data_IF_683633677056
#
_entry.id   IF_683633677056
#
_cell.length_a   1.000
_cell.length_b   1.000
_cell.length_c   1.000
_cell.angle_alpha   90.00
_cell.angle_beta   90.00
_cell.angle_gamma   90.00
#
_symmetry.space_group_name_H-M   'P 1'
#
loop_
_entity.id
_entity.type
_entity.pdbx_description
1 polymer ?
#
# COMPACT_ATOMS: atom_id res chain seq x y z
N UNK A 1 -13.22 16.52 -13.66
CA UNK A 1 -14.43 15.81 -12.58
C UNK A 1 -13.54 14.23 -12.74
N UNK A 2 -12.92 14.06 -11.49
CA UNK A 2 -12.36 13.18 -11.00
C UNK A 2 -13.29 11.72 -11.00
N UNK A 3 -13.12 11.15 -12.62
CA UNK A 3 -13.91 9.61 -12.56
C UNK A 3 -13.36 8.78 -12.35
N UNK A 4 -13.50 7.50 -12.39
CA UNK A 4 -13.19 6.15 -11.86
C UNK A 4 -12.62 5.56 -13.63
N UNK A 5 -12.37 6.04 -14.50
CA UNK A 5 -11.95 5.91 -15.80
C UNK A 5 -10.87 6.50 -16.06
N UNK A 6 -10.71 7.50 -16.04
CA UNK A 6 -9.68 8.28 -15.82
C UNK A 6 -8.72 8.06 -14.79
N UNK A 7 -9.15 7.34 -13.80
CA UNK A 7 -7.46 6.61 -12.52
C UNK A 7 -7.30 5.50 -13.21
N UNK A 8 -8.07 4.65 -13.76
CA UNK A 8 -7.73 3.40 -14.75
C UNK A 8 -7.16 3.41 -15.81
N UNK A 9 -7.37 4.47 -16.79
CA UNK A 9 -6.63 4.98 -17.60
C UNK A 9 -5.29 4.92 -17.15
N UNK A 10 -4.76 4.93 -16.10
CA UNK A 10 -3.38 5.42 -15.55
C UNK A 10 -2.88 4.32 -15.25
N UNK A 11 -3.31 3.10 -15.08
CA UNK A 11 -2.56 1.98 -15.08
C UNK A 11 -2.91 0.80 -16.32
N UNK A 12 -1.46 0.39 -16.28
CA UNK A 12 -1.56 -0.39 -17.49
C UNK A 12 -1.74 -1.68 -17.18
N UNK A 13 -1.38 -2.49 -16.26
CA UNK A 13 -1.59 -3.86 -15.31
C UNK A 13 -2.84 -4.24 -15.20
N UNK A 14 -2.80 -5.80 -15.57
CA UNK A 14 -4.46 -5.87 -14.70
C UNK A 14 -4.28 -5.72 -13.45
N UNK A 15 -5.62 -5.50 -12.85
CA UNK A 15 -5.68 -5.33 -11.28
C UNK A 15 -6.25 -6.65 -10.97
N UNK A 16 -6.23 -8.20 -10.94
CA UNK A 16 -7.07 -9.24 -10.95
C UNK A 16 -8.50 -8.98 -10.47
N UNK A 17 -8.85 -9.79 -9.98
CA UNK A 17 -10.78 -9.45 -9.31
C UNK A 17 -11.50 -8.29 -9.13
N UNK A 18 -12.83 -8.01 -9.63
CA UNK A 18 -12.81 -6.79 -9.52
C UNK A 18 -13.55 -6.03 -8.32
N UNK A 19 -13.12 -7.17 -7.21
CA UNK A 19 -13.69 -6.90 -5.86
C UNK A 19 -12.93 -4.83 -5.58
N UNK A 20 -12.39 -4.46 -6.18
CA UNK A 20 -11.95 -3.28 -5.60
C UNK A 20 -12.53 -2.05 -6.27
N UNK A 21 -13.62 -2.46 -7.63
CA UNK A 21 -14.52 -1.38 -8.09
C UNK A 21 -15.01 -0.09 -7.28
N UNK A 22 -16.70 -1.49 -6.30
CA UNK A 22 -17.02 -1.40 -5.47
C UNK A 22 -16.73 0.16 -4.63
N UNK A 23 -15.64 -0.46 -3.66
CA UNK A 23 -15.22 0.40 -2.55
C UNK A 23 -14.65 1.69 -3.12
N UNK A 24 -13.90 1.67 -4.35
CA UNK A 24 -13.27 2.85 -4.81
C UNK A 24 -14.36 3.44 -5.53
N UNK A 25 -15.36 3.32 -5.87
CA UNK A 25 -16.84 4.03 -6.35
C UNK A 25 -17.23 4.94 -4.99
N UNK A 26 -17.03 4.35 -4.53
CA UNK A 26 -17.70 4.70 -3.02
C UNK A 26 -17.24 5.81 -2.48
N UNK A 27 -15.58 5.74 -2.57
CA UNK A 27 -14.70 6.65 -1.60
C UNK A 27 -14.28 7.41 -2.69
N UNK A 28 -14.67 7.14 -4.36
CA UNK A 28 -14.72 8.73 -5.10
C UNK A 28 -15.82 9.59 -4.92
N UNK A 29 -17.18 9.00 -4.83
CA UNK A 29 -18.19 9.59 -4.51
C UNK A 29 -17.95 10.98 -3.50
N UNK A 30 -17.57 10.10 -2.14
CA UNK A 30 -17.50 10.68 -0.91
C UNK A 30 -16.45 11.79 -1.33
N UNK A 31 -15.20 11.37 -2.03
CA UNK A 31 -14.38 12.92 -2.80
C UNK A 31 -15.06 14.08 -2.98
N UNK A 32 -16.12 13.27 -3.84
CA UNK A 32 -16.56 14.29 -4.88
C UNK A 32 -17.45 15.27 -4.45
N UNK A 33 -18.27 14.55 -3.45
CA UNK A 33 -19.32 15.20 -2.60
C UNK A 33 -19.38 15.85 -1.22
N UNK A 34 -17.87 15.51 -0.41
CA UNK A 34 -17.92 15.88 0.95
C UNK A 34 -17.19 16.41 1.30
N UNK A 35 -15.75 15.80 0.72
CA UNK A 35 -14.80 15.65 1.31
C UNK A 35 -13.98 17.12 1.54
N UNK A 36 -14.27 18.02 0.80
CA UNK A 36 -13.65 19.42 1.09
C UNK A 36 -12.52 19.51 0.54
N UNK A 37 -12.05 19.33 -0.40
CA UNK A 37 -10.58 18.35 -0.40
C UNK A 37 -10.17 20.16 -1.12
N UNK A 38 -9.26 20.77 -1.29
CA UNK A 38 -7.98 21.61 -2.00
C UNK A 38 -7.79 21.22 -2.90
N UNK A 39 -7.36 22.14 -3.76
CA UNK A 39 -6.76 21.88 -5.06
C UNK A 39 -5.69 20.55 -5.18
N UNK A 40 -4.62 21.41 -3.50
CA UNK A 40 -3.57 19.89 -3.59
C UNK A 40 -3.97 19.08 -3.05
N UNK A 41 -5.00 18.96 -2.25
CA UNK A 41 -5.44 17.83 -1.80
C UNK A 41 -6.06 16.72 -2.40
N UNK A 42 -6.61 17.09 -3.54
CA UNK A 42 -7.00 16.53 -4.31
C UNK A 42 -6.41 15.78 -5.51
N UNK A 43 -5.00 16.37 -5.82
CA UNK A 43 -3.81 15.73 -6.70
C UNK A 43 -3.42 14.96 -5.66
N UNK A 44 -3.19 15.32 -4.35
CA UNK A 44 -2.86 14.07 -3.54
C UNK A 44 -3.34 12.52 -3.45
N UNK A 45 -4.73 12.78 -3.25
CA UNK A 45 -5.61 11.94 -3.23
C UNK A 45 -5.39 10.86 -4.38
N UNK A 46 -5.37 11.48 -5.39
CA UNK A 46 -5.37 11.27 -6.50
C UNK A 46 -4.41 10.16 -7.06
N UNK A 47 -3.50 10.85 -6.89
CA UNK A 47 -1.80 10.19 -6.70
C UNK A 47 -1.73 9.31 -6.45
N UNK A 48 -2.22 8.99 -4.99
CA UNK A 48 -2.45 7.79 -3.80
C UNK A 48 -3.23 7.24 -4.47
N UNK A 49 -3.84 7.28 -4.95
CA UNK A 49 -5.05 5.69 -5.48
C UNK A 49 -4.42 5.32 -6.49
N UNK A 50 -4.09 6.10 -7.86
CA UNK A 50 -2.82 5.55 -8.77
C UNK A 50 -1.91 4.70 -8.36
N UNK A 51 -1.25 5.37 -7.36
CA UNK A 51 -0.41 4.48 -7.02
C UNK A 51 -0.63 3.48 -6.31
N UNK A 52 -1.24 3.23 -5.25
CA UNK A 52 -2.20 1.65 -4.67
C UNK A 52 -2.64 0.84 -5.68
N UNK A 53 -3.40 1.31 -7.11
CA UNK A 53 -4.12 0.79 -7.88
C UNK A 53 -2.78 0.36 -8.47
N UNK A 54 -1.51 0.51 -9.05
CA UNK A 54 -0.51 0.34 -9.41
C UNK A 54 0.33 -0.84 -9.00
N UNK A 55 0.53 -0.87 -7.57
CA UNK A 55 1.21 -1.94 -6.90
C UNK A 55 -0.03 -2.96 -6.85
N UNK A 56 -1.34 -2.74 -6.77
CA UNK A 56 -2.16 -4.28 -6.57
C UNK A 56 -2.09 -4.74 -7.50
N UNK A 57 -1.88 -4.18 -9.20
CA UNK A 57 -1.70 -4.63 -10.11
C UNK A 57 -0.41 -5.36 -10.79
N UNK A 58 0.99 -5.07 -10.03
CA UNK A 58 2.04 -5.30 -9.53
C UNK A 58 2.25 -6.55 -9.26
N UNK A 59 1.51 -6.19 -7.96
CA UNK A 59 1.16 -7.85 -6.76
C UNK A 59 0.45 -8.68 -7.81
N UNK A 60 -0.67 -8.55 -8.57
CA UNK A 60 -1.18 -9.55 -8.78
C UNK A 60 -0.41 -10.28 -9.88
N UNK A 61 0.35 -9.46 -10.90
CA UNK A 61 1.14 -10.06 -11.72
C UNK A 61 2.27 -11.18 -11.34
N UNK A 62 3.20 -10.42 -10.26
CA UNK A 62 3.85 -10.97 -9.68
C UNK A 62 3.25 -12.53 -8.69
N UNK A 63 2.15 -12.63 -8.18
CA UNK A 63 1.79 -13.43 -7.64
C UNK A 63 1.31 -14.83 -8.68
N UNK A 64 0.30 -14.52 -9.71
CA UNK A 64 0.12 -15.34 -11.18
C UNK A 64 1.45 -15.97 -11.56
N UNK A 65 2.77 -14.90 -11.54
CA UNK A 65 3.92 -15.65 -12.59
C UNK A 65 4.65 -16.45 -11.63
N UNK A 66 4.77 -16.04 -10.26
CA UNK A 66 5.64 -17.01 -9.09
C UNK A 66 5.08 -18.03 -8.52
N UNK A 67 5.19 -19.17 -8.25
CA UNK A 67 4.80 -20.01 -6.77
C UNK A 67 5.56 -19.67 -6.13
N UNK A 68 4.66 -19.15 -5.07
CA UNK A 68 4.80 -18.78 -3.42
C UNK A 68 4.97 -19.37 -2.59
N UNK A 69 5.35 -19.53 -1.96
CA UNK A 69 5.43 -20.50 -0.45
C UNK A 69 3.57 -20.24 0.55
N UNK A 70 3.33 -21.04 0.83
CA UNK A 70 2.12 -20.78 1.95
C UNK A 70 2.65 -20.10 3.12
N UNK A 71 1.71 -19.02 3.63
CA UNK A 71 2.52 -18.29 4.35
C UNK A 71 2.45 -19.12 6.17
N UNK A 72 3.05 -18.87 6.60
CA UNK A 72 2.79 -19.52 8.27
C UNK A 72 1.55 -18.93 9.11
N UNK A 73 0.68 -19.86 9.96
CA UNK A 73 -0.02 -19.29 10.60
C UNK A 73 0.47 -17.73 11.34
N UNK A 74 -0.55 -16.36 10.85
CA UNK A 74 -0.41 -15.18 11.11
C UNK A 74 -0.59 -15.04 12.33
N UNK A 75 0.14 -13.72 13.53
CA UNK A 75 -0.12 -13.24 14.56
C UNK A 75 -0.86 -11.86 14.14
N UNK A 76 -2.22 -11.06 14.26
CA UNK A 76 -2.60 -9.83 13.93
C UNK A 76 -2.84 -9.67 15.10
N UNK A 77 -2.00 -8.34 15.58
CA UNK A 77 -1.79 -7.47 16.78
C UNK A 77 -3.29 -6.28 16.29
N UNK A 78 -4.72 -6.35 16.95
CA UNK A 78 -5.45 -5.40 16.79
C UNK A 78 -6.28 -4.17 18.11
N UNK A 79 -6.40 -3.43 17.76
CA UNK A 79 -6.88 -2.51 19.06
C UNK A 79 -7.08 -1.34 18.91
N UNK A 80 -7.46 0.04 19.27
CA UNK A 80 -8.15 1.36 19.44
C UNK A 80 -6.79 1.67 19.23
N UNK A 81 -6.53 2.98 17.97
CA UNK A 81 -5.59 3.98 17.76
C UNK A 81 -4.84 4.29 19.32
N UNK A 82 -3.80 3.98 19.51
CA UNK A 82 -2.94 4.55 21.14
C UNK A 82 -3.30 3.40 22.33
N UNK A 83 -3.74 2.55 21.67
CA UNK A 83 -4.09 1.30 22.71
C UNK A 83 -2.28 0.48 23.50
N UNK A 84 -1.00 1.19 22.40
CA UNK A 84 -0.18 -0.07 23.12
C UNK A 84 -0.01 -0.96 21.73
N UNK A 85 -0.65 -0.88 20.99
CA UNK A 85 0.02 -2.01 19.39
C UNK A 85 0.70 -1.46 19.15
N UNK A 86 1.22 -0.33 18.88
CA UNK A 86 2.67 -0.49 18.49
C UNK A 86 3.74 -0.76 19.44
N UNK A 87 3.39 -0.45 20.75
CA UNK A 87 4.88 -1.24 21.72
C UNK A 87 4.74 -2.92 21.61
N UNK A 88 3.56 -3.51 21.72
CA UNK A 88 3.23 -4.92 21.26
C UNK A 88 3.92 -5.24 20.32
N UNK A 89 3.60 -4.22 19.02
CA UNK A 89 4.30 -5.14 17.31
C UNK A 89 5.84 -4.70 17.67
N UNK A 90 6.55 -3.69 18.35
CA UNK A 90 8.15 -3.48 18.29
C UNK A 90 8.59 -4.89 19.45
N UNK A 91 7.68 -5.10 20.48
CA UNK A 91 8.29 -6.22 21.61
C UNK A 91 7.95 -7.90 20.49
N UNK A 92 7.35 -8.05 19.68
CA UNK A 92 7.37 -9.04 18.59
C UNK A 92 8.44 -9.15 18.09
N UNK A 93 9.01 -7.61 17.09
CA UNK A 93 9.95 -7.99 16.47
C UNK A 93 11.39 -8.41 17.10
N UNK A 94 11.49 -8.33 18.50
CA UNK A 94 12.68 -8.46 19.52
C UNK A 94 13.00 -10.34 18.78
N UNK A 95 12.17 -10.80 18.53
CA UNK A 95 12.43 -12.25 18.33
C UNK A 95 12.41 -12.66 17.04
N UNK A 96 13.30 -13.65 16.26
CA UNK A 96 13.55 -13.68 15.15
C UNK A 96 12.85 -14.53 14.39
N UNK A 97 11.96 -15.29 15.31
CA UNK A 97 11.09 -15.90 15.32
C UNK A 97 9.40 -15.82 14.59
N UNK A 98 9.17 -14.26 14.61
CA UNK A 98 8.23 -13.29 14.20
C UNK A 98 8.41 -12.13 12.62
N UNK A 99 8.27 -12.20 11.66
CA UNK A 99 8.52 -11.11 10.77
C UNK A 99 7.40 -10.28 10.03
N UNK A 100 7.53 -9.56 10.93
CA UNK A 100 6.54 -8.53 10.20
C UNK A 100 6.92 -7.40 9.39
N UNK A 101 5.85 -6.54 8.44
CA UNK A 101 6.27 -5.69 7.42
C UNK A 101 7.32 -4.50 7.88
N UNK A 102 8.29 -4.10 7.51
CA UNK A 102 9.25 -2.94 7.73
C UNK A 102 8.52 -1.72 6.98
N UNK A 103 8.67 -0.61 7.72
CA UNK A 103 8.14 0.63 7.24
C UNK A 103 8.23 0.59 5.27
N UNK A 104 9.64 0.46 4.83
CA UNK A 104 10.02 0.31 3.28
C UNK A 104 9.44 -0.49 2.77
N UNK A 105 9.02 -2.01 3.29
CA UNK A 105 8.36 -2.44 2.65
C UNK A 105 7.10 -2.33 2.43
N UNK A 106 6.39 -1.74 3.13
CA UNK A 106 4.90 -1.37 3.24
C UNK A 106 4.61 0.12 1.97
N UNK A 107 6.32 1.02 1.79
CA UNK A 107 6.05 2.32 1.61
C UNK A 107 6.39 1.55 0.06
N UNK A 108 6.99 0.68 -0.38
CA UNK A 108 7.92 0.61 -1.70
C UNK A 108 8.03 -0.88 -1.75
N UNK A 109 6.42 -1.68 -1.53
CA UNK A 109 5.87 -3.06 -1.76
C UNK A 109 6.80 -3.57 -3.15
N UNK A 110 6.67 -2.90 -4.33
CA UNK A 110 7.06 -3.93 -5.65
C UNK A 110 8.34 -2.81 -6.50
N UNK A 111 9.36 -3.75 -6.84
CA UNK A 111 9.21 -5.29 -6.61
C UNK A 111 9.68 -6.13 -5.64
N UNK A 112 9.26 -7.16 -5.67
CA UNK A 112 10.28 -7.87 -4.27
C UNK A 112 11.75 -7.76 -4.34
N UNK A 113 12.49 -6.96 -3.79
CA UNK A 113 13.99 -6.87 -3.51
C UNK A 113 14.81 -7.70 -3.07
N UNK A 114 15.47 -8.40 -4.10
CA UNK A 114 16.59 -9.81 -3.28
C UNK A 114 17.72 -9.05 -3.13
N UNK A 115 18.48 -7.89 -3.75
CA UNK A 115 19.85 -7.54 -3.30
C UNK A 115 19.77 -6.27 -2.51
N UNK A 116 20.64 -6.09 -1.48
CA UNK A 116 20.97 -5.22 -0.70
C UNK A 116 20.97 -3.38 -0.97
N UNK A 117 21.84 -3.78 -1.99
CA UNK A 117 21.34 -2.04 -2.81
C UNK A 117 20.31 -1.95 -3.17
N UNK A 118 19.15 -2.92 -3.55
CA UNK A 118 17.83 -2.19 -3.85
C UNK A 118 16.77 -1.65 -2.67
N UNK A 119 17.20 -2.68 -1.45
CA UNK A 119 16.61 -2.41 -0.09
C UNK A 119 16.91 -1.33 -0.13
N UNK A 120 18.31 -0.92 0.00
CA UNK A 120 18.94 0.76 0.65
C UNK A 120 18.02 1.67 0.19
N UNK A 121 17.94 1.42 -1.51
CA UNK A 121 17.53 2.51 -2.28
C UNK A 121 15.91 2.61 -1.88
N UNK A 122 15.00 1.74 -1.91
CA UNK A 122 13.69 1.98 -1.36
C UNK A 122 13.82 2.27 0.46
N UNK A 123 14.69 2.46 1.44
CA UNK A 123 15.02 2.23 2.39
C UNK A 123 14.95 4.18 2.52
N UNK A 124 16.26 4.70 1.67
CA UNK A 124 16.14 5.89 1.39
C UNK A 124 14.81 6.74 0.99
N UNK A 125 14.47 5.90 -0.14
CA UNK A 125 13.36 6.86 -0.94
C UNK A 125 12.05 6.56 -0.01
N UNK A 126 11.98 5.50 0.73
CA UNK A 126 10.47 5.35 1.69
C UNK A 126 11.14 6.95 2.95
N UNK A 127 11.86 6.97 3.39
CA UNK A 127 12.51 8.18 4.13
C UNK A 127 12.17 9.67 4.17
N UNK A 128 12.48 9.80 2.61
CA UNK A 128 12.35 11.11 1.60
C UNK A 128 10.91 11.31 1.90
N UNK A 129 9.91 10.25 1.72
CA UNK A 129 8.52 10.03 1.71
C UNK A 129 7.70 10.41 2.90
N UNK A 130 8.57 9.68 4.07
CA UNK A 130 7.95 10.28 5.17
C UNK A 130 8.43 11.81 5.90
N UNK A 131 9.69 12.20 5.77
CA UNK A 131 9.74 13.80 5.41
C UNK A 131 9.08 14.68 5.15
N UNK A 132 8.39 14.34 4.15
CA UNK A 132 7.17 15.23 3.50
C UNK A 132 6.18 15.27 3.67
N UNK A 133 5.82 14.19 5.09
CA UNK A 133 4.02 13.88 5.36
C UNK A 133 4.27 14.82 6.88
#
# INVERSE_FOLDING_TARGET
VFTFDSLLNKVSLPLGEDTYIEPLSILLKDYENHSNLTRLGSLSVQKSIVDKLKFRGQLFQFANNNNLEEPSTPIVVSGLPRSGTTFLFDLLHCSDEFRGPLTWEIFQMMPIDASRYQQTYKQIKTEAVLLLL
#
